data_IF_099717562736
#
_entry.id   IF_099717562736
#
_cell.length_a   1.000
_cell.length_b   1.000
_cell.length_c   1.000
_cell.angle_alpha   90.00
_cell.angle_beta   90.00
_cell.angle_gamma   90.00
#
_symmetry.space_group_name_H-M   'P 1'
#
loop_
_entity.id
_entity.type
_entity.pdbx_description
1 polymer ?
#
# COMPACT_ATOMS: atom_id res chain seq x y z
N UNK A 1 15.54 -7.53 9.56
CA UNK A 1 15.68 -6.85 8.48
C UNK A 1 14.89 -6.02 7.58
N UNK A 2 14.50 -5.65 7.07
CA UNK A 2 13.73 -4.23 6.17
C UNK A 2 13.06 -5.07 4.64
N UNK A 3 12.07 -5.31 3.86
CA UNK A 3 11.87 -5.43 2.58
C UNK A 3 13.29 -5.60 1.59
N UNK A 4 13.68 -6.55 1.28
CA UNK A 4 14.63 -6.86 0.35
C UNK A 4 14.32 -7.90 -0.53
N UNK A 5 13.14 -8.34 -1.30
CA UNK A 5 12.56 -8.69 -2.04
C UNK A 5 10.87 -8.42 -2.50
N UNK A 6 10.53 -8.62 -3.79
CA UNK A 6 9.49 -8.57 -4.30
C UNK A 6 8.43 -9.81 -4.78
N UNK A 7 7.28 -9.92 -4.60
CA UNK A 7 6.50 -10.78 -5.08
C UNK A 7 5.52 -10.37 -5.90
N UNK A 8 4.82 -10.81 -6.80
CA UNK A 8 3.00 -10.58 -7.37
C UNK A 8 2.57 -11.48 -7.60
N UNK A 9 1.38 -11.30 -7.08
CA UNK A 9 0.01 -12.55 -6.99
C UNK A 9 -1.08 -12.34 -7.35
N UNK A 10 -2.28 -12.81 -7.13
CA UNK A 10 -3.77 -12.75 -7.52
C UNK A 10 -4.40 -13.25 -6.22
N UNK A 11 -5.41 -12.35 -5.85
CA UNK A 11 -5.78 -12.61 -4.70
C UNK A 11 -7.41 -13.78 -4.99
N UNK A 12 -7.21 -14.38 -4.38
CA UNK A 12 -8.51 -15.68 -4.31
C UNK A 12 -9.05 -15.77 -3.84
N UNK A 13 -9.72 -14.33 -3.57
CA UNK A 13 -11.18 -13.88 -3.26
C UNK A 13 -11.62 -12.30 -3.86
N UNK A 14 -12.58 -12.05 -3.45
CA UNK A 14 -13.08 -10.57 -4.52
C UNK A 14 -11.97 -9.45 -3.40
N UNK A 15 -11.50 -9.74 -2.95
CA UNK A 15 -10.61 -8.27 -2.27
C UNK A 15 -10.25 -7.44 -3.39
N UNK A 16 -9.78 -6.27 -2.91
CA UNK A 16 -9.38 -5.05 -4.05
C UNK A 16 -8.14 -5.38 -3.91
N UNK A 17 -7.21 -4.61 -5.03
CA UNK A 17 -5.58 -4.82 -4.93
C UNK A 17 -4.69 -4.06 -4.01
N UNK A 18 -4.39 -4.70 -3.17
CA UNK A 18 -3.18 -4.28 -2.14
C UNK A 18 -2.04 -4.35 -1.94
N UNK A 19 -1.13 -4.12 -1.30
CA UNK A 19 0.01 -4.36 -0.56
C UNK A 19 0.19 -4.79 0.55
N UNK A 20 1.27 -6.42 0.76
CA UNK A 20 1.25 -6.49 1.84
C UNK A 20 2.78 -7.06 1.59
N UNK A 21 3.26 -7.72 2.99
CA UNK A 21 4.29 -8.46 3.13
C UNK A 21 4.62 -10.11 3.69
N UNK A 22 5.65 -10.82 3.27
CA UNK A 22 5.47 -12.26 3.97
C UNK A 22 6.99 -12.36 4.27
N UNK A 23 7.35 -12.07 5.75
CA UNK A 23 8.81 -11.84 5.85
C UNK A 23 9.25 -10.73 5.56
N UNK A 24 10.40 -10.55 4.57
CA UNK A 24 10.88 -9.55 4.03
C UNK A 24 10.76 -9.17 2.59
N UNK A 25 9.47 -10.30 2.29
CA UNK A 25 8.89 -9.98 0.55
C UNK A 25 7.68 -8.80 0.71
N UNK A 26 8.41 -7.98 -0.13
CA UNK A 26 6.86 -7.33 -0.41
C UNK A 26 6.08 -7.74 -1.15
N UNK A 27 4.56 -8.37 -0.96
CA UNK A 27 3.36 -8.86 -1.88
C UNK A 27 2.73 -7.91 -2.56
N UNK A 28 2.58 -7.94 -4.00
CA UNK A 28 1.93 -6.52 -4.42
C UNK A 28 0.73 -7.73 -5.46
N UNK A 29 -0.18 -7.68 -4.53
CA UNK A 29 -1.90 -8.85 -4.52
C UNK A 29 -2.69 -7.77 -5.89
N UNK A 30 -2.64 -8.71 -6.82
CA UNK A 30 -3.66 -8.37 -7.91
C UNK A 30 -4.94 -8.66 -7.32
N UNK A 31 -6.62 -7.83 -7.65
CA UNK A 31 -7.55 -8.38 -8.00
C UNK A 31 -7.53 -9.12 -8.60
N UNK A 32 -8.93 -10.32 -8.27
CA UNK A 32 -8.76 -11.59 -8.99
C UNK A 32 -10.15 -11.01 -10.12
N UNK A 33 -10.92 -9.90 -9.90
CA UNK A 33 -11.77 -9.07 -10.87
C UNK A 33 -11.05 -8.56 -12.08
N UNK A 34 -10.15 -7.73 -11.88
CA UNK A 34 -9.22 -7.02 -12.67
C UNK A 34 -8.40 -7.87 -13.32
N UNK A 35 -8.04 -8.89 -12.68
CA UNK A 35 -6.59 -9.74 -13.40
C UNK A 35 -7.58 -10.02 -14.52
N UNK A 36 -8.83 -10.90 -14.04
CA UNK A 36 -9.86 -11.56 -15.23
C UNK A 36 -10.43 -10.65 -16.49
N UNK A 37 -10.19 -9.19 -16.09
CA UNK A 37 -10.99 -8.35 -16.71
C UNK A 37 -9.55 -7.92 -18.19
N UNK A 38 -8.55 -8.11 -17.65
CA UNK A 38 -6.99 -7.63 -18.15
C UNK A 38 -6.64 -6.27 -17.75
N UNK A 39 -7.20 -5.93 -16.58
CA UNK A 39 -7.44 -4.60 -15.83
C UNK A 39 -5.86 -4.19 -15.04
N UNK A 40 -5.34 -3.22 -15.15
CA UNK A 40 -3.73 -3.21 -14.22
C UNK A 40 -4.72 -1.81 -13.07
N UNK A 41 -4.40 -2.18 -11.86
CA UNK A 41 -4.78 -2.13 -10.91
C UNK A 41 -3.86 -0.73 -10.22
N UNK A 42 -2.54 -0.81 -10.61
CA UNK A 42 -1.54 -0.47 -10.44
C UNK A 42 -0.95 0.72 -11.31
N UNK A 43 -2.22 0.70 -12.33
CA UNK A 43 -1.24 2.07 -13.16
C UNK A 43 -1.52 2.96 -12.35
N UNK A 44 0.47 3.39 -12.94
CA UNK A 44 0.98 4.90 -12.25
C UNK A 44 1.55 4.65 -11.13
N UNK A 45 1.94 3.18 -10.17
CA UNK A 45 2.38 2.78 -9.10
C UNK A 45 3.42 3.64 -8.92
N UNK A 46 4.42 3.93 -10.07
CA UNK A 46 5.69 4.58 -9.89
C UNK A 46 6.53 5.47 -9.11
N UNK A 47 5.23 6.60 -9.29
CA UNK A 47 5.62 7.33 -7.88
C UNK A 47 5.85 7.38 -6.63
N UNK A 48 4.94 6.38 -6.23
CA UNK A 48 4.71 5.81 -4.54
C UNK A 48 5.69 4.46 -4.62
N UNK A 49 6.11 3.92 -5.44
CA UNK A 49 6.58 2.64 -4.46
C UNK A 49 8.00 2.83 -3.33
N UNK A 50 8.76 3.70 -3.91
CA UNK A 50 9.76 4.77 -2.94
C UNK A 50 8.74 4.68 -0.92
N UNK A 51 7.69 5.48 -1.03
CA UNK A 51 6.73 5.87 0.24
C UNK A 51 6.15 4.18 0.79
N UNK A 52 5.89 3.30 -0.35
CA UNK A 52 5.11 1.82 -0.26
C UNK A 52 6.21 0.48 0.38
N UNK A 53 7.71 1.00 -0.17
CA UNK A 53 8.23 -0.24 0.44
C UNK A 53 9.09 0.54 1.57
N UNK A 54 9.02 2.08 1.72
CA UNK A 54 9.74 2.49 3.08
C UNK A 54 8.94 2.45 4.43
N UNK A 55 7.40 1.97 4.03
CA UNK A 55 6.26 1.94 4.99
C UNK A 55 6.12 0.09 4.89
N UNK A 56 6.46 -0.24 4.21
CA UNK A 56 6.00 -2.26 4.42
C UNK A 56 7.21 -2.56 5.39
N UNK A 57 8.61 -1.61 4.74
CA UNK A 57 9.73 -1.92 6.15
C UNK A 57 9.68 -1.43 7.20
N UNK A 58 8.92 -0.24 7.57
CA UNK A 58 8.53 -0.15 8.92
C UNK A 58 7.87 -0.69 9.80
N UNK A 59 6.93 -1.71 9.28
CA UNK A 59 6.23 -2.58 9.55
C UNK A 59 6.76 -4.00 9.91
N UNK A 60 7.55 -4.35 8.65
CA UNK A 60 8.47 -5.73 9.03
C UNK A 60 9.71 -4.92 9.89
N UNK A 61 10.08 -3.79 10.52
CA UNK A 61 11.12 -3.59 11.31
C UNK A 61 10.52 -3.72 12.58
N UNK A 62 9.50 -3.06 12.95
CA UNK A 62 8.78 -3.34 14.47
C UNK A 62 8.07 -4.10 14.55
N UNK A 63 7.79 -4.88 13.95
CA UNK A 63 6.78 -6.64 14.08
C UNK A 63 8.16 -7.41 14.88
N UNK A 64 9.56 -7.30 14.25
CA UNK A 64 10.71 -7.83 15.09
C UNK A 64 11.57 -7.19 16.46
N UNK A 65 11.19 -6.51 16.45
CA UNK A 65 11.92 -5.38 17.61
C UNK A 65 10.78 -5.62 18.33
N UNK A 66 9.21 -5.58 18.38
CA UNK A 66 8.08 -5.72 19.42
C UNK A 66 6.91 -7.20 19.02
N UNK A 67 5.86 -6.83 18.55
CA UNK A 67 4.73 -7.73 18.25
C UNK A 67 4.11 -7.32 16.97
N UNK A 68 3.68 -8.25 16.48
CA UNK A 68 2.52 -8.07 15.43
C UNK A 68 1.28 -7.08 15.65
N UNK A 69 1.10 -6.98 16.79
CA UNK A 69 0.18 -5.79 17.25
C UNK A 69 0.29 -4.73 17.11
N UNK A 70 1.34 -4.36 17.37
CA UNK A 70 1.96 -2.91 17.80
C UNK A 70 2.26 -2.37 16.00
N UNK A 71 2.90 -3.44 15.37
CA UNK A 71 3.04 -2.99 13.97
C UNK A 71 1.96 -2.57 13.26
N UNK A 72 0.54 -3.21 13.56
CA UNK A 72 -0.40 -3.42 12.76
C UNK A 72 -1.26 -1.70 13.25
N UNK A 73 -0.84 -1.63 14.39
CA UNK A 73 -1.55 -0.33 14.91
C UNK A 73 -0.90 1.08 14.07
N UNK A 74 0.43 0.27 13.03
CA UNK A 74 0.87 2.27 11.92
C UNK A 74 -0.06 1.75 10.62
N UNK A 75 -0.80 0.62 10.72
CA UNK A 75 -1.33 0.78 9.09
C UNK A 75 -2.03 1.79 8.95
N UNK A 76 -2.34 2.68 9.66
CA UNK A 76 -3.22 4.14 9.61
C UNK A 76 -1.89 5.17 9.52
N UNK A 77 -0.61 4.92 9.13
CA UNK A 77 -0.02 6.34 9.01
C UNK A 77 -0.44 7.28 8.06
N UNK A 78 -0.61 8.52 8.29
CA UNK A 78 -1.46 9.73 7.61
C UNK A 78 -0.33 10.88 7.02
N UNK A 79 -0.35 11.13 5.87
CA UNK A 79 0.75 12.01 4.92
C UNK A 79 -0.39 13.12 5.12
N UNK A 80 0.43 14.63 5.38
CA UNK A 80 -0.11 15.58 5.18
C UNK A 80 0.11 16.11 2.99
N UNK A 81 -1.09 15.94 2.54
CA UNK A 81 -0.91 16.21 0.84
C UNK A 81 -1.54 17.60 0.82
N UNK A 82 -0.65 18.74 -0.13
CA UNK A 82 -1.35 19.55 -0.57
C UNK A 82 -1.97 19.21 -1.63
N UNK A 83 -3.14 19.71 -2.15
CA UNK A 83 -3.73 20.06 -3.45
C UNK A 83 -4.72 21.45 -3.79
N UNK A 84 -4.21 21.91 -4.32
CA UNK A 84 -5.16 23.33 -4.61
C UNK A 84 -5.15 23.91 -3.59
N UNK A 85 -3.59 24.19 -2.61
CA UNK A 85 -3.18 24.89 -1.56
C UNK A 85 -4.21 24.49 -0.21
N UNK A 86 -4.84 23.60 -0.24
CA UNK A 86 -5.56 22.76 0.68
C UNK A 86 -4.49 22.06 1.24
N UNK A 87 -4.58 21.43 2.66
CA UNK A 87 -3.64 20.26 3.11
C UNK A 87 -4.91 19.24 3.43
N UNK A 88 -4.45 18.50 3.34
CA UNK A 88 -5.41 16.69 3.63
C UNK A 88 -4.64 16.09 4.10
N UNK A 89 -5.12 15.53 5.43
CA UNK A 89 -5.02 14.18 6.09
C UNK A 89 -5.62 13.27 5.45
N UNK A 90 -4.18 11.69 4.54
CA UNK A 90 -4.31 10.84 4.40
C UNK A 90 -3.87 10.21 4.88
N UNK A 91 -4.47 8.47 5.11
CA UNK A 91 -3.62 7.14 4.97
C UNK A 91 -3.15 6.89 4.01
N UNK A 92 -1.35 6.44 4.25
CA UNK A 92 -0.67 6.46 2.79
C UNK A 92 -1.42 5.35 1.97
N UNK A 93 -2.13 4.11 2.74
CA UNK A 93 -2.61 2.73 2.03
C UNK A 93 -4.12 3.42 1.36
N UNK A 94 -4.61 4.61 1.18
CA UNK A 94 -5.52 5.39 0.77
C UNK A 94 -5.23 5.59 -0.42
N UNK A 95 -3.67 6.40 -1.03
CA UNK A 95 -3.55 6.76 -1.85
C UNK A 95 -3.16 5.87 -3.09
N UNK A 96 -2.89 4.87 -2.91
CA UNK A 96 -3.80 3.79 -4.29
C UNK A 96 -5.10 3.82 -4.88
N UNK A 97 -5.71 4.17 -4.05
CA UNK A 97 -7.08 3.93 -4.42
C UNK A 97 -8.13 5.62 -5.19
N UNK A 98 -6.80 6.59 -5.04
CA UNK A 98 -7.02 7.80 -5.18
C UNK A 98 -6.70 7.71 -6.90
N UNK A 99 -7.69 8.42 -7.84
CA UNK A 99 -7.54 8.52 -9.51
C UNK A 99 -6.63 9.49 -9.46
N UNK A 100 -5.69 10.29 -8.81
CA UNK A 100 -5.37 11.46 -9.09
C UNK A 100 -3.99 11.91 -7.98
N UNK A 101 -3.68 10.62 -7.25
CA UNK A 101 -2.41 10.47 -6.60
C UNK A 101 -2.22 10.81 -5.08
N UNK A 102 -3.64 11.54 -5.17
CA UNK A 102 -4.15 12.20 -3.72
C UNK A 102 -4.28 11.44 -2.27
N UNK A 103 -4.55 10.12 -3.08
CA UNK A 103 -5.45 9.55 -1.32
C UNK A 103 -6.67 9.84 -0.89
N UNK A 104 -7.25 10.92 -1.70
CA UNK A 104 -8.18 10.98 -1.38
C UNK A 104 -9.82 10.57 -2.58
N UNK A 105 -10.02 9.44 -2.02
CA UNK A 105 -11.33 8.78 -2.22
C UNK A 105 -12.18 9.51 -2.50
N UNK A 106 -12.39 10.23 -3.57
CA UNK A 106 -13.82 10.97 -3.88
C UNK A 106 -15.02 10.47 -4.72
N UNK A 107 -16.18 10.19 -3.61
CA UNK A 107 -17.09 9.74 -4.38
C UNK A 107 -17.33 9.74 -5.78
#
# INVERSE_FOLDING_TARGET
>A
MTINDFAFACSADNSPSYFTYEKETMMIIVSKENETANKNDFKKIEPFMESLISHESIHVVIKNLESGDISNSLDDIEVIVTIKDRKFQVTVNNMLFANDSSGLVIP
#
